data_IF_102652848654
#
_entry.id   IF_102652848654
#
_cell.length_a   1.000
_cell.length_b   1.000
_cell.length_c   1.000
_cell.angle_alpha   90.00
_cell.angle_beta   90.00
_cell.angle_gamma   90.00
#
_symmetry.space_group_name_H-M   'P 1'
#
loop_
_entity.id
_entity.type
_entity.pdbx_description
1 polymer ?
#
# COMPACT_ATOMS: atom_id res chain seq x y z
N UNK A 1 -30.52 65.88 -38.17
CA UNK A 1 -29.21 65.95 -38.59
C UNK A 1 -28.73 65.15 -37.39
N UNK A 2 -27.81 63.50 -38.09
CA UNK A 2 -27.51 63.07 -38.98
C UNK A 2 -27.08 62.11 -38.68
N UNK A 3 -27.54 60.73 -38.90
CA UNK A 3 -26.93 59.20 -39.58
C UNK A 3 -25.27 59.33 -38.98
N UNK A 4 -25.16 58.30 -38.83
CA UNK A 4 -24.69 57.15 -39.20
C UNK A 4 -23.68 55.80 -38.47
N UNK A 5 -25.19 54.63 -39.24
CA UNK A 5 -24.35 53.56 -38.73
C UNK A 5 -23.16 52.60 -39.34
N UNK A 6 -22.08 52.20 -38.35
CA UNK A 6 -21.36 51.10 -38.89
C UNK A 6 -21.33 50.01 -38.42
N UNK A 7 -22.27 48.87 -38.51
CA UNK A 7 -22.12 47.67 -38.69
C UNK A 7 -20.45 46.61 -38.75
N UNK A 8 -20.00 46.24 -37.78
CA UNK A 8 -18.71 44.85 -38.58
C UNK A 8 -19.86 43.37 -38.56
N UNK A 9 -19.55 43.07 -39.41
CA UNK A 9 -19.71 41.60 -40.10
C UNK A 9 -18.34 41.00 -39.83
N UNK A 10 -18.41 40.01 -39.03
CA UNK A 10 -17.41 38.83 -38.78
C UNK A 10 -17.96 37.77 -39.38
N UNK A 11 -16.88 37.29 -40.13
CA UNK A 11 -17.18 36.33 -41.07
C UNK A 11 -15.99 34.84 -40.18
N UNK A 12 -16.87 34.01 -40.64
CA UNK A 12 -16.38 32.62 -39.88
C UNK A 12 -15.87 32.03 -41.15
N UNK A 13 -14.49 31.32 -40.48
CA UNK A 13 -13.34 30.75 -41.21
C UNK A 13 -13.57 28.98 -39.62
N UNK A 14 -14.89 28.03 -40.43
CA UNK A 14 -14.49 26.77 -39.54
C UNK A 14 -14.00 25.70 -40.58
N UNK A 15 -12.63 25.28 -39.91
CA UNK A 15 -11.40 24.21 -40.87
C UNK A 15 -12.43 23.26 -40.04
N UNK A 16 -13.06 22.33 -40.82
CA UNK A 16 -13.38 20.88 -39.94
C UNK A 16 -12.35 19.98 -40.91
N UNK A 17 -11.16 19.65 -39.95
CA UNK A 17 -10.82 18.26 -39.52
C UNK A 17 -11.02 16.63 -39.54
N UNK A 18 -10.95 16.11 -41.12
CA UNK A 18 -11.47 14.86 -40.94
C UNK A 18 -10.22 14.27 -40.55
N UNK A 19 -10.56 13.60 -39.03
CA UNK A 19 -9.64 12.76 -38.45
C UNK A 19 -9.92 11.00 -39.22
N UNK A 20 -8.52 10.62 -39.98
CA UNK A 20 -9.34 8.79 -39.98
C UNK A 20 -8.69 8.32 -38.74
N UNK A 21 -9.69 7.62 -38.23
CA UNK A 21 -9.01 6.89 -37.04
C UNK A 21 -8.98 5.90 -37.80
N UNK A 22 -7.64 5.14 -37.78
CA UNK A 22 -7.16 3.60 -37.92
C UNK A 22 -7.10 3.10 -36.67
N UNK A 23 -8.34 2.34 -36.68
CA UNK A 23 -8.10 1.60 -35.69
C UNK A 23 -7.21 0.24 -35.57
N UNK A 24 -6.13 0.13 -34.51
CA UNK A 24 -4.95 -0.70 -34.84
C UNK A 24 -5.52 -1.78 -33.83
N UNK A 25 -5.98 -2.80 -34.01
CA UNK A 25 -6.23 -4.48 -32.93
C UNK A 25 -5.41 -4.13 -31.94
N UNK A 26 -5.41 -3.69 -30.77
CA UNK A 26 -4.71 -4.10 -29.71
C UNK A 26 -4.89 -5.59 -29.37
N UNK A 27 -3.17 -6.15 -29.87
CA UNK A 27 -3.23 -7.53 -29.52
C UNK A 27 -3.32 -7.64 -27.50
N UNK A 28 -4.08 -8.09 -27.31
CA UNK A 28 -3.84 -8.44 -25.66
C UNK A 28 -2.68 -9.17 -25.50
N UNK A 29 -1.66 -8.66 -25.19
CA UNK A 29 0.02 -9.74 -24.46
C UNK A 29 -1.02 -10.26 -23.43
N UNK A 30 -1.16 -11.60 -24.00
CA UNK A 30 -1.38 -12.59 -22.54
C UNK A 30 0.03 -12.81 -21.51
N UNK A 31 -0.07 -12.08 -20.81
CA UNK A 31 1.12 -12.53 -19.26
C UNK A 31 0.73 -13.77 -19.75
N UNK A 32 1.72 -14.33 -19.83
CA UNK A 32 2.05 -15.99 -19.53
C UNK A 32 2.65 -15.76 -17.87
N UNK A 33 1.27 -15.95 -17.01
CA UNK A 33 1.87 -16.27 -15.37
C UNK A 33 2.06 -17.51 -15.43
N UNK A 34 3.44 -17.56 -15.74
CA UNK A 34 4.44 -19.36 -15.50
C UNK A 34 3.46 -19.34 -14.15
N UNK A 35 3.16 -20.90 -14.62
CA UNK A 35 2.94 -21.70 -13.14
C UNK A 35 4.40 -21.94 -12.11
N UNK A 36 4.60 -21.10 -11.21
CA UNK A 36 5.45 -21.38 -10.25
C UNK A 36 5.10 -22.70 -9.61
N UNK A 37 5.86 -23.61 -9.68
CA UNK A 37 5.77 -24.04 -8.10
C UNK A 37 6.60 -23.61 -7.41
N UNK A 38 5.40 -23.18 -6.33
CA UNK A 38 5.30 -23.56 -4.51
C UNK A 38 5.96 -24.83 -4.47
N UNK A 39 7.86 -23.78 -3.76
CA UNK A 39 8.19 -24.81 -3.52
C UNK A 39 7.53 -25.55 -1.91
N UNK A 40 7.90 -26.52 -1.37
CA UNK A 40 7.15 -26.57 0.17
C UNK A 40 7.87 -26.65 1.03
N UNK A 41 7.44 -26.15 2.28
CA UNK A 41 7.79 -25.41 3.50
C UNK A 41 8.91 -26.30 3.86
N UNK A 42 10.28 -25.66 4.08
CA UNK A 42 11.11 -27.00 4.17
C UNK A 42 11.18 -27.51 6.14
N UNK A 43 11.57 -28.36 6.01
CA UNK A 43 11.91 -29.27 7.58
C UNK A 43 12.20 -28.34 8.42
N UNK A 44 11.69 -27.79 9.39
CA UNK A 44 12.27 -27.11 10.76
C UNK A 44 12.36 -25.54 10.16
N UNK A 45 11.50 -24.96 8.88
CA UNK A 45 11.11 -23.33 8.56
C UNK A 45 10.38 -23.41 9.89
N UNK A 46 9.96 -22.07 10.13
CA UNK A 46 9.39 -21.61 11.26
C UNK A 46 8.93 -19.94 11.07
N UNK A 47 7.75 -19.56 11.52
CA UNK A 47 7.36 -17.98 11.15
C UNK A 47 6.58 -17.87 12.68
N UNK A 48 7.19 -16.76 13.35
CA UNK A 48 7.18 -15.89 14.62
C UNK A 48 6.92 -14.69 14.60
N UNK A 49 5.75 -14.51 14.83
CA UNK A 49 4.93 -13.06 14.42
C UNK A 49 5.00 -12.41 16.36
N UNK A 50 5.63 -11.33 15.71
CA UNK A 50 5.54 -10.48 17.02
C UNK A 50 5.00 -9.00 16.95
N UNK A 51 4.43 -8.20 17.86
CA UNK A 51 3.65 -7.41 17.90
C UNK A 51 3.95 -6.22 18.37
N UNK A 52 4.56 -4.76 17.53
CA UNK A 52 5.15 -3.81 18.53
C UNK A 52 3.95 -2.87 18.38
N UNK A 53 3.43 -2.69 19.12
CA UNK A 53 2.12 -1.58 19.24
C UNK A 53 3.13 -0.22 19.62
N UNK A 54 2.61 0.54 18.97
CA UNK A 54 2.52 2.12 19.42
C UNK A 54 1.34 2.72 19.62
N UNK A 55 1.18 3.91 20.43
CA UNK A 55 0.31 4.40 20.26
C UNK A 55 -0.88 4.47 19.03
N UNK A 56 -2.13 3.93 19.50
CA UNK A 56 -3.41 3.23 18.43
C UNK A 56 -3.35 2.04 18.17
N UNK A 57 -2.20 1.00 18.31
CA UNK A 57 -2.60 -0.22 18.68
C UNK A 57 -1.94 -1.06 19.46
N UNK A 58 -3.04 -1.86 19.69
CA UNK A 58 -3.55 -3.23 20.77
C UNK A 58 -3.48 -4.52 19.70
N UNK A 59 -3.54 -5.65 21.08
CA UNK A 59 -3.80 -6.68 20.64
C UNK A 59 -5.42 -6.51 20.45
N UNK A 60 -5.80 -5.83 20.63
CA UNK A 60 -7.51 -6.01 20.55
C UNK A 60 -7.66 -5.48 18.94
N UNK A 61 -6.77 -4.61 18.31
CA UNK A 61 -7.14 -3.89 17.09
C UNK A 61 -6.38 -4.77 16.00
N UNK A 62 -5.56 -5.87 16.25
CA UNK A 62 -4.02 -6.07 15.68
C UNK A 62 -4.57 -7.53 15.52
N UNK A 63 -4.64 -7.83 14.16
CA UNK A 63 -4.63 -9.09 13.97
C UNK A 63 -3.46 -9.41 12.85
N UNK A 64 -3.07 -10.90 13.14
CA UNK A 64 -1.41 -11.61 12.61
C UNK A 64 -2.12 -12.62 12.43
N UNK A 65 -2.22 -13.52 11.04
CA UNK A 65 -2.82 -14.62 10.26
C UNK A 65 -1.36 -15.00 9.46
N UNK A 66 -1.29 -16.50 9.67
CA UNK A 66 -0.71 -17.47 8.78
C UNK A 66 -1.54 -18.20 8.03
N UNK A 67 -1.26 -18.38 6.28
CA UNK A 67 -2.56 -19.38 5.85
C UNK A 67 -2.20 -20.75 6.46
N UNK A 68 -2.75 -21.46 5.88
CA UNK A 68 -2.78 -22.80 6.29
C UNK A 68 -1.62 -23.45 5.63
N UNK A 69 -1.46 -23.17 4.40
CA UNK A 69 -0.74 -23.54 3.29
C UNK A 69 0.70 -22.94 3.71
N UNK A 70 0.98 -22.17 4.32
CA UNK A 70 1.84 -21.24 4.61
C UNK A 70 2.38 -20.22 4.12
N UNK A 71 1.93 -19.98 2.59
CA UNK A 71 2.07 -19.27 1.31
C UNK A 71 1.79 -17.91 1.70
N UNK A 72 1.32 -17.25 2.82
CA UNK A 72 0.80 -15.94 2.60
C UNK A 72 0.89 -15.25 4.29
N UNK A 73 1.16 -14.22 5.02
CA UNK A 73 1.24 -13.75 5.92
C UNK A 73 0.06 -12.24 6.06
N UNK A 74 -0.56 -12.00 6.61
CA UNK A 74 -1.57 -11.58 6.91
C UNK A 74 -1.81 -10.44 7.89
N UNK A 75 -1.29 -9.02 8.05
CA UNK A 75 -1.04 -8.34 9.09
C UNK A 75 -2.74 -7.28 9.37
N UNK A 76 -3.40 -7.14 9.78
CA UNK A 76 -4.72 -6.55 9.84
C UNK A 76 -4.74 -5.63 11.37
N UNK A 77 -4.59 -4.09 10.86
CA UNK A 77 -4.85 -3.21 12.10
C UNK A 77 -6.28 -3.06 11.68
N UNK A 78 -6.83 -2.15 12.89
CA UNK A 78 -8.37 -1.68 13.22
C UNK A 78 -8.08 -0.67 13.61
N UNK A 79 -9.22 0.46 13.84
CA UNK A 79 -9.48 1.34 14.79
C UNK A 79 -8.29 2.65 14.78
N UNK A 80 -7.87 2.51 13.60
CA UNK A 80 -6.24 3.57 14.02
C UNK A 80 -7.07 4.95 13.85
N UNK A 81 -7.22 5.90 14.70
CA UNK A 81 -7.55 7.10 14.70
C UNK A 81 -6.09 8.24 15.10
N UNK A 82 -6.43 8.82 14.00
CA UNK A 82 -5.04 9.96 13.94
C UNK A 82 -6.20 11.35 14.25
N UNK A 83 -5.76 12.69 14.63
CA UNK A 83 -6.83 14.13 14.76
C UNK A 83 -5.90 15.19 14.57
N UNK A 84 -5.93 16.08 14.10
CA UNK A 84 -5.09 16.99 13.88
C UNK A 84 -4.85 17.44 15.57
N UNK A 85 -3.57 17.90 15.99
CA UNK A 85 -3.14 18.60 17.12
C UNK A 85 -1.77 19.07 17.34
N UNK A 86 -1.34 19.46 18.54
CA UNK A 86 -0.34 20.32 18.71
C UNK A 86 0.72 19.59 18.87
N UNK A 87 0.66 18.24 19.38
CA UNK A 87 1.75 17.15 20.17
C UNK A 87 2.05 15.81 18.95
N UNK A 88 2.98 15.47 18.81
CA UNK A 88 3.32 14.29 17.70
C UNK A 88 2.30 12.76 17.80
N UNK A 89 1.39 12.74 19.31
CA UNK A 89 0.72 11.78 19.80
C UNK A 89 -0.59 11.78 19.21
N UNK A 90 -0.87 13.07 19.02
CA UNK A 90 -2.31 13.32 18.28
C UNK A 90 -2.09 13.00 16.79
N UNK A 91 -1.41 14.13 16.23
CA UNK A 91 -1.67 13.64 14.61
C UNK A 91 -0.83 12.67 14.21
N UNK A 92 0.03 11.77 14.82
CA UNK A 92 0.67 10.68 14.14
C UNK A 92 0.39 9.26 15.02
N UNK A 93 -0.32 8.16 14.19
CA UNK A 93 -0.23 6.73 15.03
C UNK A 93 0.60 5.92 14.22
N UNK A 94 1.41 4.79 14.39
CA UNK A 94 2.21 3.80 14.01
C UNK A 94 1.70 2.52 14.25
N UNK A 95 1.76 1.93 13.80
CA UNK A 95 1.90 0.43 14.46
C UNK A 95 2.76 -0.43 13.27
N UNK A 96 3.34 -1.76 14.03
CA UNK A 96 4.17 -2.23 13.51
C UNK A 96 3.52 -4.08 13.60
N UNK A 97 4.13 -4.72 13.18
CA UNK A 97 4.30 -6.20 13.05
C UNK A 97 5.33 -6.46 12.46
N UNK A 98 6.42 -7.53 13.22
CA UNK A 98 7.73 -7.81 12.91
C UNK A 98 7.07 -9.51 12.85
N UNK A 99 7.73 -10.02 11.56
CA UNK A 99 7.49 -11.43 11.55
C UNK A 99 9.02 -12.05 11.31
N UNK A 100 9.01 -12.55 12.03
CA UNK A 100 10.62 -13.46 12.29
C UNK A 100 10.46 -15.02 11.14
N UNK A 101 11.27 -15.45 10.63
CA UNK A 101 11.45 -16.59 9.86
C UNK A 101 12.55 -16.77 10.37
N UNK A 102 12.69 -18.18 10.99
CA UNK A 102 13.89 -19.16 10.90
C UNK A 102 13.85 -19.74 9.59
N UNK A 103 15.05 -19.70 9.27
CA UNK A 103 15.30 -20.43 8.12
C UNK A 103 16.61 -21.51 8.05
N UNK A 104 15.93 -22.63 7.78
CA UNK A 104 16.86 -23.95 7.89
C UNK A 104 18.14 -23.85 7.55
N UNK A 105 19.61 -24.71 7.85
CA UNK A 105 20.24 -24.72 6.66
C UNK A 105 20.08 -25.34 5.39
N UNK A 106 20.75 -24.79 4.39
CA UNK A 106 21.20 -25.19 2.77
C UNK A 106 19.77 -24.65 2.60
N UNK A 107 18.72 -23.61 2.87
CA UNK A 107 17.80 -23.24 2.64
C UNK A 107 17.82 -21.73 2.43
N UNK A 108 17.21 -20.69 1.43
CA UNK A 108 16.55 -19.86 1.52
C UNK A 108 15.09 -18.91 1.43
N UNK A 109 14.80 -17.97 1.86
CA UNK A 109 13.48 -17.55 1.48
C UNK A 109 13.50 -15.78 1.31
N UNK A 110 12.38 -15.77 0.40
CA UNK A 110 11.79 -14.26 -0.13
C UNK A 110 10.49 -14.70 -0.24
N UNK A 111 9.58 -13.83 0.45
CA UNK A 111 8.36 -13.01 -0.03
C UNK A 111 8.40 -12.66 -1.41
N UNK A 112 7.52 -12.95 -2.41
CA UNK A 112 7.60 -12.45 -3.90
C UNK A 112 6.61 -11.06 -3.82
N UNK A 113 5.36 -11.43 -3.00
CA UNK A 113 4.73 -10.10 -3.36
C UNK A 113 4.13 -9.66 -2.09
N UNK A 114 4.18 -7.87 -1.58
CA UNK A 114 3.67 -7.42 -0.71
C UNK A 114 2.16 -7.11 -1.43
N UNK A 115 1.21 -6.94 -0.66
CA UNK A 115 -0.22 -6.33 -0.80
C UNK A 115 -0.38 -5.06 0.27
N UNK A 116 -0.82 -4.48 0.41
CA UNK A 116 -1.45 -3.62 0.91
C UNK A 116 -2.89 -2.78 0.46
N UNK A 117 -4.45 -3.30 1.83
CA UNK A 117 -5.22 -3.21 1.46
C UNK A 117 -6.28 -2.64 2.79
N UNK A 118 -6.95 -1.52 2.25
CA UNK A 118 -7.61 -0.67 3.44
C UNK A 118 -9.01 -0.11 2.92
N UNK A 119 -9.73 0.25 4.26
CA UNK A 119 -11.06 1.29 4.17
C UNK A 119 -10.31 2.48 4.86
N UNK A 120 -10.90 3.79 4.69
CA UNK A 120 -10.65 5.18 5.68
C UNK A 120 -11.70 5.91 5.27
N UNK A 121 -12.14 6.62 6.40
CA UNK A 121 -13.10 7.47 6.79
C UNK A 121 -11.68 9.05 6.86
N UNK A 122 -11.90 10.03 6.23
CA UNK A 122 -11.15 10.94 6.21
C UNK A 122 -12.13 12.14 6.42
N UNK A 123 -12.37 12.89 7.41
CA UNK A 123 -12.93 14.14 7.71
C UNK A 123 -12.23 15.85 7.66
N UNK A 124 -12.69 16.95 7.40
CA UNK A 124 -12.10 18.04 7.01
C UNK A 124 -10.55 17.84 6.11
N UNK A 125 -10.76 19.38 5.90
CA UNK A 125 -9.43 19.73 4.52
C UNK A 125 -8.25 18.89 4.91
N UNK A 126 -8.04 17.92 5.69
CA UNK A 126 -6.20 17.27 5.83
C UNK A 126 -6.04 16.47 4.71
N UNK A 127 -4.15 16.31 4.68
CA UNK A 127 -3.74 15.67 3.82
C UNK A 127 -3.74 14.88 4.97
N UNK A 128 -4.10 13.34 4.55
CA UNK A 128 -3.55 11.88 5.42
C UNK A 128 -2.61 11.81 4.91
N UNK A 129 -1.75 11.37 5.38
CA UNK A 129 -0.33 10.14 5.31
C UNK A 129 -0.72 8.99 5.43
N UNK A 130 -0.70 8.25 4.55
CA UNK A 130 -0.86 6.55 5.12
C UNK A 130 -0.05 5.66 4.67
N UNK A 131 1.00 5.20 5.58
CA UNK A 131 2.50 4.27 4.70
C UNK A 131 2.86 3.28 5.33
N UNK A 132 2.56 2.29 4.47
CA UNK A 132 3.18 0.91 4.34
C UNK A 132 4.65 0.61 4.11
N UNK A 133 5.52 0.24 5.08
CA UNK A 133 6.77 -0.34 4.53
C UNK A 133 7.15 -1.48 5.34
N UNK A 134 8.09 -2.41 4.58
CA UNK A 134 9.14 -3.35 4.77
C UNK A 134 10.26 -3.13 5.34
N UNK A 135 10.66 -4.04 6.08
CA UNK A 135 12.48 -3.81 6.13
C UNK A 135 12.69 -5.25 6.36
N UNK A 136 13.62 -5.17 5.79
CA UNK A 136 15.19 -6.19 6.16
C UNK A 136 15.87 -5.54 5.93
N UNK A 137 17.08 -6.88 6.97
CA UNK A 137 18.45 -6.56 6.85
C UNK A 137 18.96 -5.73 5.75
N UNK A 138 18.40 -5.89 4.39
CA UNK A 138 19.23 -5.66 3.50
C UNK A 138 18.14 -4.66 2.51
N UNK A 139 17.52 -4.52 2.59
CA UNK A 139 16.27 -3.73 2.06
C UNK A 139 15.25 -3.02 2.94
N UNK A 140 15.52 -2.12 2.64
CA UNK A 140 14.33 -1.06 2.90
C UNK A 140 13.31 -1.08 1.46
N UNK A 141 12.07 -1.25 2.00
CA UNK A 141 11.28 -0.91 0.53
C UNK A 141 9.79 -0.39 1.30
N UNK A 142 9.59 0.16 0.86
CA UNK A 142 8.45 1.03 0.61
C UNK A 142 7.61 1.32 -0.39
N UNK A 143 6.32 0.08 0.16
CA UNK A 143 5.56 -0.48 -0.41
C UNK A 143 4.21 0.23 -0.80
N UNK A 144 3.86 1.58 -0.22
CA UNK A 144 2.58 2.29 -0.22
C UNK A 144 3.32 3.50 0.15
N UNK A 145 2.93 5.00 -0.33
CA UNK A 145 2.36 5.82 0.52
C UNK A 145 1.08 6.44 -0.25
N UNK A 146 0.06 6.49 0.53
CA UNK A 146 -1.42 6.87 0.40
C UNK A 146 -1.55 7.98 0.77
N UNK A 147 -1.63 9.25 0.04
CA UNK A 147 -2.22 10.71 0.31
C UNK A 147 -3.81 10.63 0.20
N UNK A 148 -4.86 10.39 1.21
CA UNK A 148 -6.52 10.20 1.82
C UNK A 148 -6.30 11.99 2.33
N UNK A 149 -7.73 12.28 1.16
CA UNK A 149 -8.35 13.33 1.54
C UNK A 149 -9.76 12.98 1.57
N UNK A 150 -10.74 14.02 2.45
CA UNK A 150 -12.09 13.61 2.52
C UNK A 150 -13.12 13.26 1.65
N UNK A 151 -12.30 13.33 0.16
CA UNK A 151 -13.39 12.57 -1.48
C UNK A 151 -12.81 11.33 -1.22
N UNK A 152 -11.88 11.08 -0.52
CA UNK A 152 -11.64 9.35 -0.61
C UNK A 152 -12.01 8.41 0.53
N UNK A 153 -13.35 9.55 1.49
CA UNK A 153 -13.80 8.80 2.78
C UNK A 153 -15.08 7.61 2.36
N UNK A 154 -14.69 6.84 2.92
CA UNK A 154 -15.12 4.77 2.72
C UNK A 154 -14.45 4.75 1.17
N UNK A 155 -13.56 4.78 0.86
CA UNK A 155 -13.08 4.26 -0.63
C UNK A 155 -12.30 3.16 0.08
N UNK A 156 -12.56 1.74 -0.75
CA UNK A 156 -11.65 0.89 -0.42
C UNK A 156 -10.67 0.82 -1.51
N UNK A 157 -9.19 0.51 -1.40
CA UNK A 157 -8.09 0.62 -1.75
C UNK A 157 -7.10 -0.38 -2.10
N UNK A 158 -6.71 -0.75 -2.91
CA UNK A 158 -5.71 -1.76 -2.93
C UNK A 158 -4.21 -1.30 -3.59
N UNK A 159 -2.79 -1.63 -2.99
CA UNK A 159 -1.84 -1.41 -4.11
C UNK A 159 -1.23 -2.51 -3.62
N UNK A 160 -0.31 -3.54 -4.30
CA UNK A 160 0.41 -4.74 -4.73
C UNK A 160 1.80 -4.23 -5.36
N UNK A 161 2.69 -4.54 -4.76
CA UNK A 161 4.30 -4.48 -5.25
C UNK A 161 4.80 -6.01 -5.57
N UNK A 162 5.62 -6.02 -6.59
CA UNK A 162 6.31 -6.95 -6.56
C UNK A 162 7.85 -7.12 -6.28
N UNK A 163 8.36 -7.63 -4.97
CA UNK A 163 9.48 -7.84 -4.23
C UNK A 163 10.62 -8.29 -5.49
N UNK A 164 10.53 -9.19 -6.24
CA UNK A 164 11.21 -9.72 -7.44
C UNK A 164 12.38 -10.36 -6.86
N UNK A 165 13.71 -10.78 -7.55
CA UNK A 165 14.68 -11.60 -6.76
C UNK A 165 15.72 -10.84 -5.49
N UNK A 166 14.87 -9.27 -5.10
CA UNK A 166 16.16 -9.26 -4.66
C UNK A 166 16.13 -9.30 -3.45
N UNK A 167 15.44 -10.05 -2.72
CA UNK A 167 14.89 -10.03 -0.93
C UNK A 167 15.06 -11.68 -0.69
N UNK A 168 16.02 -12.19 -1.36
CA UNK A 168 16.32 -13.91 -0.71
C UNK A 168 17.03 -13.47 0.39
N UNK A 169 17.16 -14.16 1.34
CA UNK A 169 18.07 -14.77 2.52
C UNK A 169 19.62 -15.13 1.88
N UNK A 170 20.41 -14.76 2.61
CA UNK A 170 21.33 -15.79 2.71
C UNK A 170 20.92 -17.59 3.44
N UNK A 171 21.93 -18.24 2.95
CA UNK A 171 21.19 -19.59 3.22
C UNK A 171 21.39 -19.83 4.85
N UNK A 172 19.89 -20.35 5.38
CA UNK A 172 20.56 -20.74 6.52
C UNK A 172 20.15 -19.02 7.70
N UNK A 173 20.25 -17.89 6.88
CA UNK A 173 20.42 -16.97 7.49
C UNK A 173 19.25 -16.36 7.87
N UNK A 174 18.37 -16.68 9.27
CA UNK A 174 17.44 -15.78 9.82
C UNK A 174 17.24 -14.52 9.29
N UNK A 175 15.72 -14.30 8.76
CA UNK A 175 15.51 -12.93 8.46
C UNK A 175 13.74 -11.91 9.27
N UNK A 176 13.80 -10.86 9.23
CA UNK A 176 12.69 -10.54 9.76
C UNK A 176 12.45 -9.51 9.11
N UNK A 177 10.95 -9.22 8.98
CA UNK A 177 10.04 -8.45 8.00
C UNK A 177 9.27 -7.72 9.31
N UNK A 178 9.57 -6.13 9.34
CA UNK A 178 8.75 -5.67 9.94
C UNK A 178 7.86 -4.97 8.97
N UNK A 179 6.49 -5.02 9.20
CA UNK A 179 5.17 -4.59 8.55
C UNK A 179 4.96 -3.05 9.04
N UNK A 180 4.82 -1.93 8.62
CA UNK A 180 4.87 -0.87 9.42
C UNK A 180 3.45 -0.26 8.89
N UNK A 181 2.49 0.02 9.75
CA UNK A 181 1.54 1.23 8.87
C UNK A 181 1.73 2.75 9.85
N UNK A 182 1.96 3.79 9.35
CA UNK A 182 2.16 5.06 9.85
C UNK A 182 0.68 6.05 9.13
N UNK A 183 0.02 6.10 10.18
CA UNK A 183 -1.39 7.40 9.60
C UNK A 183 -0.55 8.44 10.65
N UNK A 184 -1.14 9.97 9.63
CA UNK A 184 -0.14 11.24 9.72
C UNK A 184 -1.79 11.98 9.48
N UNK A 185 -2.12 12.90 10.48
CA UNK A 185 -2.56 13.64 9.63
C UNK A 185 -2.30 15.40 9.65
N UNK A 186 -2.45 15.98 8.27
CA UNK A 186 -1.14 17.36 8.33
C UNK A 186 -1.99 18.31 8.09
N UNK A 187 -2.68 19.25 8.50
CA UNK A 187 -3.62 19.78 8.08
C UNK A 187 -2.58 21.56 7.69
N UNK A 188 -3.23 22.34 6.69
CA UNK A 188 -2.44 23.75 6.38
C UNK A 188 -3.24 24.65 7.38
N UNK A 189 -4.78 24.31 7.87
CA UNK A 189 -5.12 25.26 8.91
C UNK A 189 -5.42 24.49 10.38
N UNK A 190 -4.93 24.97 11.14
CA UNK A 190 -4.76 24.28 12.69
C UNK A 190 -6.18 24.66 13.59
N UNK A 191 -6.88 25.09 12.92
CA UNK A 191 -8.29 25.54 13.51
C UNK A 191 -9.73 24.62 13.35
N UNK A 192 -9.29 24.18 11.73
CA UNK A 192 -10.27 23.11 11.33
C UNK A 192 -9.83 21.25 12.18
N UNK A 193 -11.13 20.74 12.10
CA UNK A 193 -10.96 19.77 12.86
C UNK A 193 -10.66 18.49 11.66
N UNK A 194 -9.26 18.04 11.18
CA UNK A 194 -9.54 16.88 10.51
C UNK A 194 -9.44 15.35 11.47
N UNK A 195 -9.38 14.30 11.10
CA UNK A 195 -9.14 13.41 11.51
C UNK A 195 -9.43 12.16 10.34
N UNK A 196 -8.98 11.05 10.48
CA UNK A 196 -8.32 9.52 9.58
C UNK A 196 -9.34 8.88 10.99
N UNK A 197 -9.90 8.19 10.48
CA UNK A 197 -10.17 6.60 11.23
C UNK A 197 -10.14 5.64 10.01
N UNK A 198 -9.16 4.82 10.25
CA UNK A 198 -8.74 3.32 9.56
C UNK A 198 -9.68 2.69 10.14
N UNK A 199 -10.70 2.57 9.92
CA UNK A 199 -11.65 1.29 10.30
C UNK A 199 -11.08 -0.24 9.83
N UNK A 200 -10.02 -0.23 8.62
CA UNK A 200 -9.29 -1.64 8.19
C UNK A 200 -8.16 -1.32 7.82
N UNK A 201 -6.90 -1.69 7.82
CA UNK A 201 -5.49 -1.87 6.86
C UNK A 201 -5.19 -3.27 6.98
N UNK A 202 -5.17 -3.70 5.85
CA UNK A 202 -4.62 -5.54 5.82
C UNK A 202 -3.27 -5.19 4.89
N UNK A 203 -1.95 -5.65 6.09
CA UNK A 203 -0.54 -5.38 4.91
C UNK A 203 -0.76 -6.71 4.63
N UNK A 204 0.39 -7.46 3.16
CA UNK A 204 -0.09 -9.03 3.41
C UNK A 204 1.51 -9.22 2.60
N UNK A 205 1.90 -10.45 2.87
CA UNK A 205 3.25 -10.72 2.33
C UNK A 205 2.82 -12.41 1.69
N UNK A 206 2.80 -12.80 0.20
CA UNK A 206 2.39 -14.10 -0.24
C UNK A 206 3.53 -13.79 -1.00
N UNK A 207 3.22 -15.31 -1.64
CA UNK A 207 4.30 -16.01 -2.50
C UNK A 207 5.31 -15.97 -2.10
N UNK A 208 5.21 -16.83 -0.87
CA UNK A 208 6.56 -17.39 0.02
C UNK A 208 7.55 -18.20 -0.22
N UNK A 209 8.67 -17.91 -1.22
CA UNK A 209 9.31 -18.82 -1.70
C UNK A 209 10.28 -19.22 -0.98
N UNK A 210 10.60 -20.61 -0.85
CA UNK A 210 11.96 -21.08 -0.14
C UNK A 210 12.48 -21.73 -1.49
N UNK A 211 13.60 -21.57 -1.16
CA UNK A 211 14.69 -22.31 -2.73
C UNK A 211 16.11 -22.93 -1.59
N UNK A 212 16.33 -24.11 -2.31
CA UNK A 212 17.59 -25.02 -1.51
C UNK A 212 18.73 -23.95 -2.30
N UNK A 213 20.00 -23.59 -1.34
CA UNK A 213 21.35 -23.42 -1.70
C UNK A 213 21.68 -24.85 -1.93
#
# INVERSE_FOLDING_TARGET
MGHHIAGRVVVTVVATAAAVTTVIPAAAAATVEGSRTTTAVPPGASITLTHFGREGCNKDNTNVNVTEDGTRIVAQFRGLRVRNGTSPREYRSTCAIRANFAVPAGWRFAPRTARVAGASSVVGAGRVKAETAFYSPRVKMSIGQSYLTADDSGAIWTRQHQLGDRVFTECGVPIHYLMMVSAEAKQNDPAAPAWLDISRWDVSLSDLEWREC
#
